data_IF_184174961726
#
_entry.id   IF_184174961726
#
_cell.length_a   1.000
_cell.length_b   1.000
_cell.length_c   1.000
_cell.angle_alpha   90.00
_cell.angle_beta   90.00
_cell.angle_gamma   90.00
#
_symmetry.space_group_name_H-M   'P 1'
#
loop_
_entity.id
_entity.type
_entity.pdbx_description
1 polymer ?
#
# COMPACT_ATOMS: atom_id res chain seq x y z
N UNK A 1 -50.27 24.77 7.15
CA UNK A 1 -49.51 24.53 8.45
C UNK A 1 -49.18 25.69 8.97
N UNK A 2 -48.98 26.39 10.36
CA UNK A 2 -48.29 27.57 10.95
C UNK A 2 -46.64 27.28 11.43
N UNK A 3 -45.92 27.92 11.75
CA UNK A 3 -44.66 27.69 12.25
C UNK A 3 -44.32 27.32 13.84
N UNK A 4 -44.36 26.76 14.31
CA UNK A 4 -43.89 26.49 16.22
C UNK A 4 -43.30 26.85 16.85
N UNK A 5 -43.30 28.75 17.08
CA UNK A 5 -42.40 29.42 17.84
C UNK A 5 -41.37 28.23 19.07
N UNK A 6 -40.45 28.31 18.77
CA UNK A 6 -39.54 27.60 20.20
C UNK A 6 -39.25 28.69 21.43
N UNK A 7 -39.65 28.22 22.33
CA UNK A 7 -38.81 29.31 23.68
C UNK A 7 -37.89 28.72 23.49
N UNK A 8 -37.36 29.54 24.41
CA UNK A 8 -36.09 29.54 25.30
C UNK A 8 -35.63 29.57 26.47
N UNK A 9 -35.24 28.51 27.31
CA UNK A 9 -35.11 28.48 28.67
C UNK A 9 -34.02 29.38 29.42
N UNK A 10 -33.99 29.83 29.99
CA UNK A 10 -33.15 30.90 30.68
C UNK A 10 -32.53 30.18 31.46
N UNK A 11 -31.09 30.20 32.06
CA UNK A 11 -29.80 29.30 32.18
C UNK A 11 -29.47 29.51 33.71
N UNK A 12 -29.90 30.35 34.57
CA UNK A 12 -29.54 30.37 35.87
C UNK A 12 -28.53 29.53 36.91
N UNK A 13 -27.15 30.43 36.29
CA UNK A 13 -26.26 29.17 37.05
C UNK A 13 -25.50 29.28 38.38
N UNK A 14 -25.37 28.84 39.17
CA UNK A 14 -25.37 29.07 40.84
C UNK A 14 -23.19 29.61 41.01
N UNK A 15 -23.27 30.24 41.65
CA UNK A 15 -21.69 30.47 42.19
C UNK A 15 -21.52 29.24 43.40
N UNK A 16 -20.39 28.31 42.26
CA UNK A 16 -20.11 28.00 43.47
C UNK A 16 -18.67 28.25 43.79
N UNK A 17 -17.94 28.61 45.13
CA UNK A 17 -16.87 28.77 45.79
C UNK A 17 -15.66 28.09 45.55
N UNK A 18 -14.61 28.72 45.33
CA UNK A 18 -13.05 28.56 45.22
C UNK A 18 -12.55 27.71 46.37
N UNK A 19 -12.49 26.56 46.55
CA UNK A 19 -12.02 25.74 46.91
C UNK A 19 -9.92 25.66 46.96
N UNK A 20 -8.92 25.71 47.83
CA UNK A 20 -7.72 25.98 47.53
C UNK A 20 -7.00 24.08 47.19
N UNK A 21 -5.68 24.49 46.40
CA UNK A 21 -4.72 23.74 46.30
C UNK A 21 -4.51 22.44 47.37
N UNK A 22 -4.42 21.50 46.46
CA UNK A 22 -3.85 20.17 47.35
C UNK A 22 -3.13 19.64 46.11
N UNK A 23 -1.79 20.24 46.26
CA UNK A 23 -0.50 19.74 45.51
C UNK A 23 -0.16 18.29 45.97
N UNK A 24 -0.95 17.26 45.50
CA UNK A 24 -0.26 15.69 45.42
C UNK A 24 -0.05 15.32 44.09
N UNK A 25 0.67 15.34 43.28
CA UNK A 25 0.73 15.42 42.30
C UNK A 25 0.26 13.67 42.12
N UNK A 26 -0.29 12.69 41.58
CA UNK A 26 -0.35 11.63 41.52
C UNK A 26 1.08 10.70 41.22
N UNK A 27 2.06 10.10 41.62
CA UNK A 27 3.05 9.56 41.43
C UNK A 27 2.23 8.36 40.54
N UNK A 28 2.81 8.25 39.27
CA UNK A 28 2.15 7.09 38.12
C UNK A 28 2.62 6.03 39.14
N UNK A 29 1.43 4.98 39.47
CA UNK A 29 1.50 3.68 40.27
C UNK A 29 2.06 2.98 38.65
N UNK A 30 3.38 2.52 38.62
CA UNK A 30 3.61 1.92 37.72
C UNK A 30 3.18 0.55 38.20
N UNK A 31 2.29 -0.02 37.09
CA UNK A 31 1.55 -1.18 37.41
C UNK A 31 2.40 -1.80 36.96
N UNK A 32 3.02 -2.90 37.69
CA UNK A 32 4.04 -3.88 37.50
C UNK A 32 3.54 -5.24 36.91
N UNK A 33 2.14 -5.32 36.80
CA UNK A 33 1.75 -6.43 36.70
C UNK A 33 0.76 -6.30 35.33
N UNK A 34 0.63 -7.19 34.28
CA UNK A 34 -0.16 -7.31 33.20
C UNK A 34 0.59 -6.93 32.26
N UNK A 35 -0.57 -6.82 30.92
CA UNK A 35 0.06 -6.77 29.55
C UNK A 35 0.78 -4.97 29.30
N UNK A 36 0.79 -3.92 30.42
CA UNK A 36 1.14 -2.70 30.54
C UNK A 36 2.83 -2.89 30.76
N UNK A 37 3.50 -4.01 31.52
CA UNK A 37 4.34 -4.48 31.83
C UNK A 37 5.42 -5.12 31.38
N UNK A 38 4.95 -5.00 29.61
CA UNK A 38 5.37 -6.09 28.69
C UNK A 38 6.39 -4.79 28.15
N UNK A 39 7.64 -5.18 28.17
CA UNK A 39 8.58 -4.23 26.66
C UNK A 39 8.38 -4.44 25.51
N UNK A 40 8.26 -2.55 24.78
CA UNK A 40 7.66 -2.37 23.70
C UNK A 40 8.08 -3.66 22.17
N UNK A 41 9.65 -4.00 22.95
CA UNK A 41 10.12 -4.98 21.95
C UNK A 41 8.76 -6.43 21.72
N UNK A 42 8.43 -6.82 22.93
CA UNK A 42 7.31 -7.84 23.09
C UNK A 42 6.30 -7.48 22.18
N UNK A 43 5.63 -6.23 21.77
CA UNK A 43 4.47 -5.67 21.45
C UNK A 43 5.16 -5.91 19.99
N UNK A 44 6.78 -5.19 19.35
CA UNK A 44 6.76 -5.37 18.39
C UNK A 44 6.71 -6.89 17.60
N UNK A 45 7.08 -7.80 18.44
CA UNK A 45 7.28 -9.19 18.36
C UNK A 45 5.81 -9.94 17.98
N UNK A 46 4.81 -9.31 18.64
CA UNK A 46 3.16 -9.65 18.71
C UNK A 46 3.08 -8.75 17.33
N UNK A 47 3.58 -7.89 16.96
CA UNK A 47 3.18 -7.26 16.04
C UNK A 47 3.62 -8.20 15.03
N UNK A 48 4.80 -8.55 14.63
CA UNK A 48 5.06 -9.24 13.42
C UNK A 48 4.12 -10.63 13.39
N UNK A 49 3.49 -11.32 14.29
CA UNK A 49 2.31 -12.30 14.18
C UNK A 49 0.96 -11.87 13.40
N UNK A 50 0.65 -10.55 13.90
CA UNK A 50 -0.21 -10.35 12.74
C UNK A 50 -0.15 -10.70 11.22
N UNK A 51 0.80 -11.22 10.89
CA UNK A 51 1.04 -11.59 9.61
C UNK A 51 2.31 -10.35 8.86
N UNK A 52 2.82 -10.66 7.81
CA UNK A 52 4.05 -10.06 7.27
C UNK A 52 3.19 -8.65 6.48
N UNK A 53 3.95 -7.83 7.18
CA UNK A 53 3.20 -6.22 6.09
C UNK A 53 3.89 -6.92 5.00
N UNK A 54 3.04 -6.65 3.75
CA UNK A 54 2.93 -7.23 2.49
C UNK A 54 4.15 -7.70 1.99
N UNK A 55 5.07 -8.76 1.89
CA UNK A 55 5.85 -8.86 0.94
C UNK A 55 5.83 -8.34 -0.23
N UNK A 56 6.57 -6.85 -0.49
CA UNK A 56 6.68 -6.02 -1.67
C UNK A 56 7.60 -6.59 -2.67
N UNK A 57 7.17 -7.41 -3.95
CA UNK A 57 5.89 -7.38 -4.31
C UNK A 57 4.78 -8.49 -4.25
N UNK A 58 3.14 -7.83 -4.34
CA UNK A 58 2.56 -9.16 -4.12
C UNK A 58 1.67 -8.85 -5.74
N UNK A 59 1.68 -10.40 -6.52
CA UNK A 59 0.94 -10.80 -7.57
C UNK A 59 0.06 -11.46 -7.37
N UNK A 60 -0.81 -10.71 -6.50
CA UNK A 60 -2.31 -11.05 -6.05
C UNK A 60 -3.00 -10.78 -7.59
N UNK A 61 -3.45 -12.30 -8.27
CA UNK A 61 -3.82 -11.61 -9.97
C UNK A 61 -5.45 -11.23 -9.80
N UNK A 62 -5.86 -11.28 -8.25
CA UNK A 62 -7.12 -10.84 -8.11
C UNK A 62 -7.56 -9.16 -7.52
N UNK A 63 -8.00 -8.44 -8.09
CA UNK A 63 -8.04 -7.48 -7.68
C UNK A 63 -8.50 -6.76 -6.20
N UNK A 64 -8.77 -7.86 -5.48
CA UNK A 64 -8.88 -8.28 -3.64
C UNK A 64 -7.29 -8.62 -3.33
N UNK A 65 -6.94 -8.12 -2.51
CA UNK A 65 -6.30 -8.38 -1.22
C UNK A 65 -6.66 -9.95 -0.59
N UNK A 66 -5.80 -10.76 -0.38
CA UNK A 66 -6.12 -11.93 0.70
C UNK A 66 -6.59 -11.26 2.01
N UNK A 67 -7.16 -12.17 2.71
CA UNK A 67 -8.15 -11.96 3.75
C UNK A 67 -7.67 -11.88 5.23
N UNK A 68 -5.98 -11.96 5.32
CA UNK A 68 -4.95 -11.77 6.00
C UNK A 68 -4.69 -10.27 6.26
N UNK A 69 -4.55 -9.97 5.31
CA UNK A 69 -4.83 -8.12 4.95
C UNK A 69 -5.58 -7.48 5.89
N UNK A 70 -7.24 -7.83 6.11
CA UNK A 70 -8.21 -7.22 6.71
C UNK A 70 -8.11 -7.82 8.21
N UNK A 71 -7.46 -8.67 8.12
CA UNK A 71 -7.48 -9.61 10.18
C UNK A 71 -6.49 -8.57 10.87
N UNK A 72 -5.28 -8.39 9.79
CA UNK A 72 -3.83 -7.54 10.11
C UNK A 72 -4.48 -6.02 10.78
N UNK A 73 -5.91 -5.46 9.50
CA UNK A 73 -5.85 -4.44 10.10
C UNK A 73 -7.03 -3.92 11.17
N UNK A 74 -7.74 -5.20 11.26
CA UNK A 74 -8.92 -5.48 12.47
C UNK A 74 -8.54 -5.95 13.05
N UNK A 75 -6.82 -6.26 14.01
CA UNK A 75 -6.50 -6.64 15.06
C UNK A 75 -6.05 -5.48 15.77
N UNK A 76 -5.09 -5.08 15.25
CA UNK A 76 -4.24 -3.80 15.32
C UNK A 76 -5.48 -2.82 16.19
N UNK A 77 -6.32 -2.49 15.00
CA UNK A 77 -7.64 -1.90 15.45
C UNK A 77 -8.21 -2.30 16.95
N UNK A 78 -8.62 -3.30 16.84
CA UNK A 78 -9.16 -4.19 18.28
C UNK A 78 -8.13 -3.60 19.24
N UNK A 79 -6.79 -3.68 19.26
CA UNK A 79 -5.62 -4.22 20.60
C UNK A 79 -5.60 -2.31 20.67
N UNK A 80 -6.02 -1.18 19.93
CA UNK A 80 -5.76 0.11 19.90
C UNK A 80 -6.98 0.78 20.66
N UNK A 81 -8.16 -0.27 20.67
CA UNK A 81 -9.17 0.12 21.82
C UNK A 81 -9.48 -0.36 22.90
N UNK A 82 -8.56 -1.29 23.72
CA UNK A 82 -8.41 -1.92 25.06
C UNK A 82 -8.06 -1.21 26.07
N UNK A 83 -7.11 -0.31 25.73
CA UNK A 83 -6.38 0.79 26.88
C UNK A 83 -5.10 1.84 26.33
N UNK A 84 -5.35 2.94 26.97
CA UNK A 84 -4.89 3.97 26.62
C UNK A 84 -3.00 4.09 26.16
N UNK A 85 -2.76 3.06 26.79
CA UNK A 85 -1.28 2.53 26.21
C UNK A 85 -1.32 1.64 25.25
N UNK A 86 -1.64 1.23 25.24
CA UNK A 86 -2.06 -0.15 23.92
C UNK A 86 -2.47 0.83 22.61
N UNK A 87 -3.62 2.09 23.27
CA UNK A 87 -3.57 2.76 21.72
C UNK A 87 -2.55 3.86 21.21
N UNK A 88 -1.29 3.71 22.17
CA UNK A 88 -0.19 5.06 21.71
C UNK A 88 0.56 3.49 21.19
N UNK A 89 0.95 2.96 20.87
CA UNK A 89 1.71 1.52 20.67
C UNK A 89 1.12 1.15 19.15
N UNK A 90 -0.62 0.28 18.84
CA UNK A 90 -0.88 0.07 18.26
C UNK A 90 -1.77 0.82 16.99
N UNK A 91 -2.17 1.97 17.12
CA UNK A 91 -2.53 2.97 16.72
C UNK A 91 -1.71 3.52 15.56
N UNK A 92 0.22 3.38 16.21
CA UNK A 92 0.91 4.12 15.19
C UNK A 92 1.18 3.06 13.98
N UNK A 93 1.00 1.65 14.64
CA UNK A 93 1.62 0.35 13.55
C UNK A 93 0.35 0.47 12.61
N UNK A 94 -1.37 0.27 13.40
CA UNK A 94 -2.40 0.55 12.42
C UNK A 94 -2.22 1.44 11.21
N UNK A 95 -1.72 3.08 11.37
CA UNK A 95 -1.45 3.73 10.24
C UNK A 95 -0.35 3.48 9.72
N UNK A 96 0.85 3.46 10.15
CA UNK A 96 1.74 3.16 9.19
C UNK A 96 1.89 2.65 7.95
N UNK A 97 0.94 1.55 7.78
CA UNK A 97 -0.03 1.45 6.20
C UNK A 97 -1.12 1.57 6.57
N UNK A 98 -1.58 2.39 5.15
CA UNK A 98 -2.72 2.85 4.70
C UNK A 98 -3.37 1.74 3.92
N UNK A 99 -4.46 0.88 4.09
CA UNK A 99 -4.69 -0.32 3.07
C UNK A 99 -6.59 -0.24 2.68
N UNK A 100 -6.64 0.40 1.70
CA UNK A 100 -8.02 0.33 0.89
C UNK A 100 -7.55 -1.01 -0.63
N UNK A 101 -7.73 -2.10 -0.38
CA UNK A 101 -7.06 -2.62 -1.41
C UNK A 101 -8.36 -4.36 -0.85
N UNK A 102 -8.60 -4.34 0.02
CA UNK A 102 -9.04 -5.53 1.06
C UNK A 102 -10.71 -5.67 0.51
N UNK A 103 -11.45 -6.45 -0.16
CA UNK A 103 -12.64 -6.70 -0.73
C UNK A 103 -13.20 -6.74 0.24
N UNK A 104 -14.59 -6.38 0.24
CA UNK A 104 -15.37 -7.05 1.21
C UNK A 104 -16.01 -8.60 0.73
N UNK A 105 -16.02 -9.37 1.96
CA UNK A 105 -16.49 -10.45 1.86
C UNK A 105 -17.25 -11.36 1.65
N UNK A 106 -18.63 -10.24 0.63
CA UNK A 106 -19.52 -10.81 -0.44
C UNK A 106 -19.14 -10.45 -1.33
N UNK A 107 -20.20 -11.00 -2.20
CA UNK A 107 -19.54 -10.57 -4.05
C UNK A 107 -20.75 -9.16 -4.31
N UNK A 108 -20.51 -8.21 -3.63
CA UNK A 108 -21.39 -6.81 -3.46
C UNK A 108 -20.42 -6.22 -4.67
N UNK A 109 -20.74 -4.90 -4.98
CA UNK A 109 -19.74 -4.37 -6.13
C UNK A 109 -18.64 -4.03 -5.25
N UNK A 110 -17.64 -3.99 -5.37
CA UNK A 110 -16.60 -4.27 -4.20
C UNK A 110 -16.23 -3.13 -4.77
N UNK A 111 -15.61 -3.04 -6.01
CA UNK A 111 -15.47 -1.36 -6.35
C UNK A 111 -16.01 -0.27 -5.66
N UNK A 112 -17.13 -0.28 -6.01
CA UNK A 112 -18.33 0.85 -4.65
C UNK A 112 -17.64 0.69 -3.99
N UNK A 113 -17.67 -0.25 -2.85
CA UNK A 113 -17.12 -0.52 -1.22
C UNK A 113 -15.38 0.03 -1.01
N UNK A 114 -14.54 -0.26 -2.10
CA UNK A 114 -13.42 0.50 -2.21
C UNK A 114 -13.43 2.15 -2.33
N UNK A 115 -14.12 2.26 -3.54
CA UNK A 115 -14.25 3.74 -4.03
C UNK A 115 -14.74 4.32 -3.30
N UNK A 116 -15.77 3.99 -2.23
CA UNK A 116 -16.72 5.01 -1.28
C UNK A 116 -15.99 4.89 -0.25
N UNK A 117 -14.72 3.62 0.31
CA UNK A 117 -14.04 4.06 1.59
C UNK A 117 -13.06 4.78 0.73
N UNK A 118 -12.43 4.60 -0.35
CA UNK A 118 -11.01 5.60 -0.90
C UNK A 118 -11.32 6.81 -0.59
N UNK A 119 -12.55 7.64 -0.90
CA UNK A 119 -12.85 8.80 -0.86
C UNK A 119 -12.94 9.19 0.36
N UNK A 120 -14.05 8.48 1.59
CA UNK A 120 -14.21 8.79 3.23
C UNK A 120 -12.57 8.89 3.59
N UNK A 121 -11.73 7.81 3.67
CA UNK A 121 -11.03 7.96 4.19
C UNK A 121 -9.56 8.90 4.10
N UNK A 122 -9.39 9.26 2.47
CA UNK A 122 -8.98 10.47 2.38
C UNK A 122 -9.33 11.73 2.42
N UNK A 123 -10.52 12.11 2.82
CA UNK A 123 -11.52 13.40 3.17
C UNK A 123 -11.01 13.20 5.26
N UNK A 124 -11.25 11.87 5.79
CA UNK A 124 -10.99 12.15 7.35
C UNK A 124 -9.94 12.30 7.35
N UNK A 125 -8.41 11.51 6.47
CA UNK A 125 -7.02 11.49 6.59
C UNK A 125 -6.88 13.33 6.53
N UNK A 126 -7.18 13.95 5.78
CA UNK A 126 -6.59 15.40 5.27
C UNK A 126 -7.42 15.84 6.52
N UNK A 127 -8.33 15.74 7.33
CA UNK A 127 -8.88 16.14 8.90
C UNK A 127 -8.13 16.45 10.09
N UNK A 128 -7.57 15.02 9.74
CA UNK A 128 -6.54 14.81 11.35
C UNK A 128 -4.99 14.83 10.75
N UNK A 129 -4.52 16.02 10.44
CA UNK A 129 -2.62 15.92 10.15
C UNK A 129 -1.87 14.70 10.83
N UNK A 130 -1.98 14.53 12.30
CA UNK A 130 -1.17 13.74 13.20
C UNK A 130 -1.36 12.47 12.56
N UNK A 131 -2.49 11.73 12.07
CA UNK A 131 -2.57 10.59 11.45
C UNK A 131 -2.00 10.38 10.29
N UNK A 132 -2.04 11.42 9.09
CA UNK A 132 -1.33 11.70 8.31
C UNK A 132 0.31 11.61 8.33
N UNK A 133 1.29 12.30 9.66
CA UNK A 133 2.15 11.62 10.11
C UNK A 133 2.96 10.87 10.55
N UNK A 134 1.53 9.43 10.04
CA UNK A 134 2.18 7.95 10.45
C UNK A 134 1.94 7.46 9.52
N UNK A 135 1.58 7.45 8.57
CA UNK A 135 1.32 6.88 7.05
C UNK A 135 2.75 6.50 6.37
N UNK A 136 3.23 6.07 6.40
CA UNK A 136 4.46 5.80 5.38
C UNK A 136 4.26 4.60 4.20
N UNK A 137 3.36 3.77 4.02
CA UNK A 137 3.03 3.17 3.13
C UNK A 137 1.07 3.24 2.40
N UNK A 138 1.03 3.51 1.35
CA UNK A 138 -0.54 3.32 1.55
C UNK A 138 -0.75 1.86 0.20
N UNK A 139 -1.83 0.98 0.57
CA UNK A 139 -1.88 0.28 -0.95
C UNK A 139 -3.27 0.84 -1.03
N UNK A 140 -3.85 0.25 -2.72
CA UNK A 140 -5.20 1.16 -3.03
C UNK A 140 -5.30 0.13 -4.16
N UNK A 141 -6.52 -0.13 -4.16
CA UNK A 141 -7.26 -0.86 -5.57
C UNK A 141 -8.05 0.59 -6.20
N UNK A 142 -7.46 1.21 -7.30
CA UNK A 142 -8.18 2.16 -8.66
C UNK A 142 -9.28 1.36 -9.12
N UNK A 143 -10.57 1.82 -8.88
CA UNK A 143 -11.75 1.92 -9.92
C UNK A 143 -11.96 2.51 -11.02
N UNK A 144 -12.85 2.00 -11.32
CA UNK A 144 -13.80 2.97 -12.27
C UNK A 144 -14.68 4.11 -11.70
N UNK A 145 -15.48 3.49 -10.76
CA UNK A 145 -16.89 4.05 -9.76
C UNK A 145 -16.35 5.37 -9.41
N UNK A 146 -17.14 6.32 -9.38
CA UNK A 146 -17.02 7.69 -9.55
C UNK A 146 -15.48 8.34 -9.43
N UNK A 147 -14.78 7.87 -10.48
CA UNK A 147 -13.14 8.39 -10.10
C UNK A 147 -12.72 9.97 -10.08
N UNK A 148 -14.22 10.51 -11.02
CA UNK A 148 -13.68 12.39 -10.65
C UNK A 148 -14.04 12.71 -9.13
N UNK A 149 -15.07 11.75 -8.31
CA UNK A 149 -15.32 12.27 -7.22
C UNK A 149 -14.23 11.44 -6.11
N UNK A 150 -13.58 10.42 -6.61
CA UNK A 150 -12.70 9.83 -5.55
C UNK A 150 -11.15 10.23 -5.51
N UNK A 151 -10.95 10.01 -6.80
CA UNK A 151 -9.53 10.62 -6.97
C UNK A 151 -9.01 11.61 -6.61
N UNK A 152 -9.63 12.96 -6.84
CA UNK A 152 -9.39 14.38 -6.32
C UNK A 152 -8.91 14.52 -4.77
N UNK A 153 -9.75 13.86 -3.98
CA UNK A 153 -9.77 13.53 -2.45
C UNK A 153 -8.34 12.66 -2.68
N UNK A 154 -8.30 11.54 -3.14
CA UNK A 154 -7.30 10.89 -2.64
C UNK A 154 -5.71 11.61 -3.23
N UNK A 155 -5.97 12.29 -4.67
CA UNK A 155 -4.29 12.56 -4.78
C UNK A 155 -4.14 14.00 -3.91
N UNK A 156 -4.98 14.81 -2.95
CA UNK A 156 -4.88 16.03 -2.19
C UNK A 156 -4.16 15.02 -0.90
N UNK A 157 -4.97 13.76 -0.16
CA UNK A 157 -4.26 13.43 0.35
C UNK A 157 -2.79 12.84 0.74
N UNK A 158 -2.40 12.32 -0.58
CA UNK A 158 -1.11 11.63 -0.90
C UNK A 158 -0.13 12.86 -0.79
N UNK A 159 -0.89 13.92 -1.02
CA UNK A 159 0.54 15.23 -1.09
C UNK A 159 0.52 16.01 0.40
N UNK A 160 -0.13 16.11 1.18
CA UNK A 160 -0.19 15.99 2.38
C UNK A 160 0.62 14.68 3.29
N UNK A 161 1.01 14.20 2.85
CA UNK A 161 1.83 12.97 3.70
C UNK A 161 2.92 13.48 4.04
N UNK A 162 3.45 13.40 5.16
CA UNK A 162 5.20 13.89 4.91
C UNK A 162 6.23 12.59 4.93
N UNK A 163 5.31 11.41 5.83
CA UNK A 163 6.15 10.59 5.44
C UNK A 163 6.24 9.42 4.42
N UNK A 164 5.41 9.53 3.83
CA UNK A 164 4.47 8.79 2.67
C UNK A 164 6.20 7.98 1.67
N UNK A 165 7.13 6.55 2.19
CA UNK A 165 7.79 7.09 0.93
C UNK A 165 7.46 5.65 0.37
N UNK A 166 6.39 4.98 0.07
CA UNK A 166 5.21 3.54 -0.52
C UNK A 166 4.43 3.80 -0.76
N UNK A 167 3.92 3.91 -2.08
CA UNK A 167 3.03 4.06 -2.94
C UNK A 167 2.62 2.49 -3.71
N UNK A 168 1.93 1.42 -3.38
CA UNK A 168 1.29 0.26 -4.33
C UNK A 168 -0.16 0.74 -4.34
N UNK A 169 -0.40 0.26 -5.81
CA UNK A 169 -1.19 0.66 -6.60
C UNK A 169 -2.02 -0.83 -7.24
N UNK A 170 -2.53 -1.32 -6.52
CA UNK A 170 -2.66 -2.93 -6.97
C UNK A 170 -3.38 -3.64 -7.88
N UNK A 171 -4.43 -2.41 -8.28
CA UNK A 171 -5.06 -2.67 -9.56
C UNK A 171 -5.25 -1.33 -10.02
N UNK A 172 -5.50 -1.19 -10.94
CA UNK A 172 -6.21 -0.08 -11.73
C UNK A 172 -6.92 -0.56 -13.51
N UNK A 173 -7.89 -0.29 -13.40
CA UNK A 173 -8.26 -0.55 -14.71
C UNK A 173 -7.75 0.09 -16.04
N UNK A 174 -7.93 -0.26 -16.74
CA UNK A 174 -6.77 0.50 -18.14
C UNK A 174 -7.93 1.77 -18.85
N UNK A 175 -9.25 1.66 -18.43
CA UNK A 175 -9.90 2.95 -18.76
C UNK A 175 -9.64 4.48 -17.54
N UNK A 176 -9.05 3.86 -16.81
CA UNK A 176 -8.78 5.10 -15.44
C UNK A 176 -7.51 5.76 -15.96
N UNK A 177 -6.88 5.60 -17.00
CA UNK A 177 -5.40 6.34 -17.58
C UNK A 177 -5.81 7.64 -17.63
N UNK A 178 -7.04 8.32 -18.55
CA UNK A 178 -7.57 9.54 -18.58
C UNK A 178 -7.64 10.23 -17.58
N UNK A 179 -8.36 9.44 -16.30
CA UNK A 179 -8.82 10.49 -15.08
C UNK A 179 -7.58 9.99 -14.10
N UNK A 180 -6.71 9.29 -14.27
CA UNK A 180 -5.43 9.57 -13.27
C UNK A 180 -4.78 11.02 -14.03
N UNK A 181 -4.85 10.76 -15.75
CA UNK A 181 -4.17 12.06 -15.78
C UNK A 181 -4.56 13.15 -15.58
N UNK A 182 -5.88 13.31 -15.60
CA UNK A 182 -6.59 14.84 -15.03
C UNK A 182 -6.59 14.99 -13.72
N UNK A 183 -6.56 13.97 -12.59
CA UNK A 183 -6.72 14.11 -11.17
C UNK A 183 -5.08 14.53 -10.82
N UNK A 184 -4.03 13.76 -11.40
CA UNK A 184 -2.68 14.04 -10.83
C UNK A 184 -1.81 15.07 -11.53
N UNK A 185 -2.24 15.58 -12.81
CA UNK A 185 -1.98 16.52 -13.37
C UNK A 185 -1.51 17.34 -12.39
N UNK A 186 -0.17 18.25 -12.68
CA UNK A 186 0.26 19.12 -11.61
C UNK A 186 0.38 19.17 -9.96
N UNK A 187 0.61 17.94 -10.10
CA UNK A 187 0.83 16.94 -8.56
C UNK A 187 2.13 16.59 -8.05
N UNK A 188 3.07 16.72 -7.38
CA UNK A 188 4.50 16.31 -6.69
C UNK A 188 4.29 15.54 -5.74
N UNK A 189 5.05 14.85 -5.81
CA UNK A 189 4.68 13.35 -4.96
C UNK A 189 6.73 13.08 -4.67
N UNK A 190 7.16 14.34 -3.76
CA UNK A 190 8.77 14.41 -4.05
C UNK A 190 8.95 12.98 -2.72
N UNK A 191 8.33 12.48 -1.84
CA UNK A 191 8.19 11.85 -0.82
C UNK A 191 8.59 10.38 -0.65
N UNK A 192 7.91 9.80 -1.76
CA UNK A 192 7.72 8.58 -2.55
C UNK A 192 8.88 7.99 -3.13
N UNK A 193 9.48 6.97 -2.62
CA UNK A 193 10.19 6.61 -3.09
C UNK A 193 10.29 5.11 -3.83
N UNK A 194 9.93 4.19 -3.37
CA UNK A 194 9.01 3.00 -4.00
C UNK A 194 7.55 2.92 -4.58
N UNK A 195 7.54 2.31 -5.50
CA UNK A 195 6.19 2.32 -5.84
C UNK A 195 6.05 0.97 -6.90
N UNK A 196 4.84 0.49 -6.53
CA UNK A 196 4.04 -0.48 -6.93
C UNK A 196 2.92 -0.31 -8.02
N UNK A 197 2.79 -0.52 -9.00
CA UNK A 197 1.71 -0.35 -9.94
C UNK A 197 1.40 -0.78 -11.36
N UNK A 198 0.61 -0.96 -11.99
CA UNK A 198 0.07 -2.03 -12.97
C UNK A 198 0.19 -0.57 -14.27
N UNK A 199 0.63 -1.24 -15.31
CA UNK A 199 1.17 -0.51 -16.83
C UNK A 199 0.06 1.09 -16.87
N UNK A 200 -1.33 0.86 -16.53
CA UNK A 200 -2.34 1.59 -16.61
C UNK A 200 -1.95 2.49 -15.36
N UNK A 201 -1.45 2.90 -14.59
CA UNK A 201 -1.52 3.87 -13.66
C UNK A 201 -0.26 4.81 -13.52
N UNK A 202 0.57 4.33 -15.03
CA UNK A 202 1.76 5.38 -15.27
C UNK A 202 1.54 6.46 -15.06
N UNK A 203 0.22 7.50 -15.14
CA UNK A 203 0.29 8.54 -14.76
C UNK A 203 0.47 9.00 -13.36
N UNK A 204 0.42 8.26 -12.37
CA UNK A 204 0.59 8.38 -11.22
C UNK A 204 2.01 8.43 -10.84
N UNK A 205 2.97 7.51 -11.40
CA UNK A 205 4.27 7.63 -11.16
C UNK A 205 4.89 8.78 -11.98
N UNK A 206 4.44 9.43 -13.03
CA UNK A 206 5.29 10.98 -13.12
C UNK A 206 5.33 12.14 -12.31
N UNK A 207 3.61 12.11 -11.20
CA UNK A 207 4.31 12.52 -9.81
C UNK A 207 5.25 12.29 -9.25
N UNK A 208 6.31 11.28 -9.37
CA UNK A 208 6.69 11.08 -7.94
C UNK A 208 8.72 10.95 -8.50
N UNK A 209 8.77 12.28 -8.81
CA UNK A 209 10.63 12.62 -9.01
C UNK A 209 11.46 11.83 -8.25
N UNK A 210 11.36 11.43 -7.24
CA UNK A 210 12.09 11.27 -5.84
C UNK A 210 12.24 9.68 -6.18
N UNK A 211 11.49 8.62 -7.00
CA UNK A 211 11.30 7.18 -7.03
C UNK A 211 12.57 6.75 -7.22
N UNK A 212 12.60 5.56 -6.78
CA UNK A 212 14.55 4.76 -6.75
C UNK A 212 14.12 3.94 -7.31
N UNK A 213 12.45 3.00 -6.62
CA UNK A 213 12.71 1.70 -6.73
C UNK A 213 10.42 1.61 -7.58
N UNK A 214 10.92 1.03 -8.54
CA UNK A 214 9.77 0.70 -9.59
C UNK A 214 9.69 -0.44 -9.68
N UNK A 215 8.44 -0.90 -9.36
CA UNK A 215 7.51 -2.75 -9.55
C UNK A 215 6.71 -2.39 -10.61
N UNK A 216 6.50 -3.00 -11.67
CA UNK A 216 5.54 -3.31 -12.36
C UNK A 216 4.59 -4.47 -12.15
N UNK A 217 3.36 -4.38 -11.80
CA UNK A 217 2.56 -5.25 -11.02
C UNK A 217 1.68 -6.34 -11.92
N UNK A 218 1.04 -5.82 -13.29
CA UNK A 218 0.64 -6.38 -13.93
C UNK A 218 0.75 -7.21 -15.22
N UNK A 219 2.13 -7.56 -15.33
CA UNK A 219 3.14 -8.29 -16.17
C UNK A 219 2.87 -8.53 -17.45
N UNK A 220 2.09 -7.25 -18.10
CA UNK A 220 1.56 -6.84 -19.31
C UNK A 220 2.67 -6.45 -20.46
N UNK A 221 2.43 -7.17 -22.03
CA UNK A 221 3.55 -6.66 -23.09
C UNK A 221 4.03 -6.03 -23.27
N UNK A 222 3.36 -4.39 -23.00
CA UNK A 222 3.67 -3.10 -23.13
C UNK A 222 3.83 -2.03 -22.29
N UNK A 223 5.20 -2.09 -21.93
CA UNK A 223 5.15 -0.84 -20.71
C UNK A 223 6.34 0.19 -21.07
N UNK A 224 6.18 0.19 -22.72
CA UNK A 224 6.59 1.97 -23.19
C UNK A 224 6.16 2.86 -22.49
N UNK A 225 4.63 2.95 -22.18
CA UNK A 225 4.19 4.17 -21.54
C UNK A 225 4.78 3.98 -19.80
N UNK A 226 5.42 3.37 -19.14
CA UNK A 226 5.81 3.41 -17.87
C UNK A 226 7.49 3.63 -18.30
N UNK A 227 8.16 3.32 -19.18
CA UNK A 227 9.34 3.62 -20.06
C UNK A 227 9.28 5.31 -20.14
N UNK A 228 8.17 5.69 -20.78
CA UNK A 228 8.20 6.95 -21.17
C UNK A 228 7.89 7.82 -20.15
N UNK A 229 7.07 7.24 -18.81
CA UNK A 229 7.22 8.07 -17.75
C UNK A 229 8.39 8.51 -17.04
N UNK A 230 9.52 7.41 -16.93
CA UNK A 230 10.38 7.21 -16.19
C UNK A 230 11.20 8.23 -16.82
N UNK A 231 11.41 8.18 -18.03
CA UNK A 231 12.25 8.71 -18.93
C UNK A 231 11.74 10.30 -18.83
N UNK A 232 10.66 10.98 -18.91
CA UNK A 232 10.42 12.41 -18.35
C UNK A 232 10.59 12.91 -17.17
N UNK A 233 10.23 11.80 -15.92
CA UNK A 233 9.97 12.50 -14.50
C UNK A 233 10.79 11.76 -13.41
N UNK A 234 11.27 10.42 -13.97
CA UNK A 234 11.89 9.74 -12.77
C UNK A 234 13.38 8.96 -12.85
N UNK A 235 13.99 10.46 -12.43
CA UNK A 235 15.55 10.18 -13.44
C UNK A 235 16.74 9.86 -12.17
N UNK A 236 16.30 9.32 -10.93
CA UNK A 236 16.63 8.67 -9.65
C UNK A 236 16.04 7.26 -10.06
N UNK A 237 15.57 6.90 -10.40
CA UNK A 237 15.47 5.32 -10.46
C UNK A 237 16.43 4.05 -10.70
N UNK A 238 16.44 3.67 -9.52
CA UNK A 238 17.65 2.74 -9.22
C UNK A 238 17.11 1.12 -9.71
N UNK A 239 16.46 0.56 -9.15
CA UNK A 239 15.38 -0.71 -9.28
C UNK A 239 14.70 -0.61 -9.84
N UNK A 240 14.35 -1.31 -10.87
CA UNK A 240 13.42 -1.76 -11.77
C UNK A 240 12.80 -3.40 -11.52
N UNK A 241 11.74 -3.62 -10.78
CA UNK A 241 11.32 -5.19 -11.04
C UNK A 241 9.80 -5.55 -11.88
N UNK A 242 9.84 -6.33 -12.43
CA UNK A 242 9.11 -7.31 -12.86
C UNK A 242 8.24 -6.42 -14.31
N UNK A 243 9.23 -6.00 -15.06
CA UNK A 243 9.07 -5.11 -16.45
C UNK A 243 8.96 -6.50 -17.45
N UNK A 244 8.29 -6.45 -18.38
CA UNK A 244 8.40 -7.00 -19.66
C UNK A 244 8.67 -6.25 -20.61
N UNK A 245 10.13 -6.68 -20.95
CA UNK A 245 10.78 -5.36 -21.99
C UNK A 245 11.03 -6.37 -23.57
N UNK A 246 10.67 -5.55 -24.42
CA UNK A 246 11.35 -6.00 -26.04
C UNK A 246 12.39 -4.85 -25.76
N UNK A 247 13.51 -5.24 -27.06
CA UNK A 247 14.16 -5.43 -27.08
C UNK A 247 14.99 -3.14 -27.36
N UNK A 248 13.77 -2.82 -27.97
CA UNK A 248 14.15 -0.96 -28.01
C UNK A 248 13.30 -0.66 -27.05
N UNK A 249 12.48 -1.44 -25.84
CA UNK A 249 12.32 -0.29 -24.68
C UNK A 249 13.22 -0.62 -23.67
N UNK A 250 14.18 -1.49 -24.05
CA UNK A 250 15.38 -2.09 -23.23
C UNK A 250 16.32 -0.83 -23.57
N UNK A 251 16.63 -0.81 -24.55
CA UNK A 251 17.68 0.97 -25.23
C UNK A 251 17.24 1.72 -24.67
N UNK A 252 15.50 2.16 -24.76
CA UNK A 252 14.88 3.66 -24.09
C UNK A 252 15.30 3.47 -22.54
N UNK A 253 14.86 2.43 -21.70
CA UNK A 253 14.69 2.22 -20.65
C UNK A 253 16.37 2.71 -19.68
N UNK A 254 17.72 2.16 -20.27
CA UNK A 254 18.63 2.79 -20.27
C UNK A 254 19.17 4.25 -20.26
N UNK A 255 18.81 4.37 -21.54
CA UNK A 255 18.30 6.02 -21.63
C UNK A 255 17.83 6.58 -20.83
N UNK A 256 16.73 6.59 -20.69
CA UNK A 256 16.01 6.83 -19.28
C UNK A 256 16.20 6.87 -18.40
N UNK A 257 16.74 6.15 -17.52
CA UNK A 257 17.29 6.05 -16.22
C UNK A 257 18.76 5.88 -15.74
N UNK A 258 19.89 6.58 -16.51
CA UNK A 258 21.38 6.04 -16.06
C UNK A 258 21.53 5.80 -14.54
N UNK A 259 20.64 5.36 -13.72
CA UNK A 259 21.57 5.33 -12.50
C UNK A 259 20.96 3.87 -12.42
N UNK A 260 20.11 3.44 -12.82
CA UNK A 260 19.72 1.57 -12.88
C UNK A 260 20.77 0.91 -12.42
N UNK A 261 20.67 0.31 -11.39
CA UNK A 261 21.78 -0.49 -10.57
C UNK A 261 21.22 -2.07 -11.02
N UNK A 262 19.99 -2.43 -10.71
CA UNK A 262 19.26 -3.66 -10.51
C UNK A 262 18.15 -3.88 -11.08
N UNK A 263 18.14 -4.72 -12.12
CA UNK A 263 16.78 -4.87 -13.23
C UNK A 263 16.67 -6.57 -13.16
N UNK A 264 14.99 -6.92 -12.62
CA UNK A 264 14.64 -7.65 -12.14
C UNK A 264 13.65 -8.31 -13.47
N UNK A 265 13.74 -9.00 -14.40
CA UNK A 265 12.66 -9.52 -15.65
C UNK A 265 11.59 -10.62 -15.08
N UNK A 266 11.00 -10.22 -15.30
CA UNK A 266 10.17 -11.87 -15.50
C UNK A 266 10.28 -12.56 -16.95
N UNK A 267 11.07 -13.77 -16.90
CA UNK A 267 11.33 -14.90 -17.96
C UNK A 267 10.64 -14.58 -20.00
N UNK A 268 11.90 -13.94 -20.25
CA UNK A 268 11.58 -14.71 -21.82
C UNK A 268 12.62 -14.63 -21.89
N UNK A 269 13.27 -16.30 -22.12
CA UNK A 269 14.36 -16.40 -22.88
C UNK A 269 15.61 -15.63 -23.42
N UNK A 270 14.71 -15.23 -24.47
CA UNK A 270 15.34 -14.50 -25.34
C UNK A 270 16.10 -12.94 -25.42
N UNK A 271 15.91 -12.17 -24.10
CA UNK A 271 15.62 -11.02 -23.48
C UNK A 271 17.37 -11.01 -23.11
N UNK A 272 17.84 -12.41 -22.88
CA UNK A 272 19.13 -12.40 -21.82
C UNK A 272 20.32 -11.88 -22.60
N UNK A 273 20.60 -12.04 -23.86
CA UNK A 273 21.38 -11.58 -25.09
C UNK A 273 21.60 -10.01 -25.10
N UNK A 274 20.75 -9.15 -24.90
CA UNK A 274 20.88 -8.04 -25.20
C UNK A 274 21.18 -7.23 -24.18
N UNK A 275 21.54 -7.72 -22.71
CA UNK A 275 22.27 -7.00 -21.65
C UNK A 275 23.94 -7.37 -21.70
N UNK A 276 24.74 -8.23 -22.31
CA UNK A 276 25.38 -8.33 -22.64
C UNK A 276 26.68 -6.93 -22.68
N UNK A 277 26.12 -6.35 -23.46
CA UNK A 277 27.03 -5.18 -23.61
C UNK A 277 27.02 -3.98 -22.23
N UNK A 278 25.64 -4.26 -21.50
CA UNK A 278 25.49 -3.34 -20.31
C UNK A 278 26.27 -3.98 -18.99
N UNK A 279 26.73 -5.82 -18.94
CA UNK A 279 26.76 -6.47 -17.99
C UNK A 279 27.69 -5.81 -16.65
N UNK A 280 29.00 -4.72 -17.81
CA UNK A 280 29.73 -4.30 -16.59
C UNK A 280 29.45 -2.95 -15.44
N UNK A 281 28.21 -2.82 -15.33
CA UNK A 281 27.37 -1.36 -14.74
C UNK A 281 26.38 -2.23 -13.70
N UNK A 282 25.84 -3.26 -14.08
CA UNK A 282 24.28 -3.77 -13.68
C UNK A 282 24.09 -5.23 -13.01
N UNK A 283 23.92 -5.53 -11.89
CA UNK A 283 23.53 -6.66 -11.18
C UNK A 283 22.28 -7.16 -11.64
N UNK A 284 22.38 -8.22 -12.61
CA UNK A 284 21.28 -8.75 -13.44
C UNK A 284 20.84 -10.31 -12.82
N UNK A 285 19.64 -9.72 -11.86
CA UNK A 285 19.53 -10.98 -11.33
C UNK A 285 17.65 -11.56 -11.67
N UNK A 286 18.52 -12.42 -12.59
CA UNK A 286 17.21 -13.37 -13.36
C UNK A 286 16.54 -14.10 -11.83
N UNK A 287 15.14 -13.45 -11.67
CA UNK A 287 14.40 -14.75 -10.75
C UNK A 287 13.43 -15.64 -11.74
N UNK A 288 14.22 -16.78 -11.38
CA UNK A 288 13.23 -17.74 -12.26
C UNK A 288 11.89 -18.00 -11.34
N UNK A 289 10.85 -17.16 -12.16
CA UNK A 289 9.43 -17.41 -11.49
C UNK A 289 8.97 -18.71 -12.01
N UNK A 290 8.47 -19.64 -10.92
CA UNK A 290 7.91 -20.52 -10.78
C UNK A 290 6.38 -20.13 -11.40
N UNK A 291 6.29 -20.56 -12.67
CA UNK A 291 5.02 -20.00 -13.43
C UNK A 291 3.91 -20.62 -12.37
N UNK A 292 2.92 -19.43 -11.76
CA UNK A 292 1.74 -20.06 -11.08
C UNK A 292 0.79 -20.06 -12.22
N UNK A 293 0.59 -20.68 -12.73
CA UNK A 293 -0.31 -21.35 -13.75
C UNK A 293 -1.35 -22.54 -12.83
N UNK A 294 -1.76 -21.85 -11.91
CA UNK A 294 -2.93 -22.30 -11.50
C UNK A 294 -4.44 -21.91 -11.63
N UNK A 295 -4.16 -22.80 -12.79
CA UNK A 295 -5.91 -22.15 -13.12
C UNK A 295 -6.91 -23.15 -11.62
N UNK A 296 -7.99 -22.52 -11.04
CA UNK A 296 -8.97 -22.91 -10.86
C UNK A 296 -9.26 -24.48 -10.95
N UNK A 297 -8.95 -25.70 -11.25
CA UNK A 297 -9.83 -26.79 -11.32
C UNK A 297 -11.28 -26.50 -10.99
N UNK A 298 -11.65 -26.44 -11.71
CA UNK A 298 -13.52 -26.40 -11.98
C UNK A 298 -13.75 -27.95 -10.81
N UNK A 299 -14.00 -27.30 -10.02
CA UNK A 299 -15.08 -28.43 -9.29
C UNK A 299 -15.92 -29.53 -9.71
N UNK A 300 -16.03 -30.60 -10.13
CA UNK A 300 -16.44 -31.60 -10.37
C UNK A 300 -17.04 -32.38 -9.13
N UNK A 301 -18.12 -31.87 -8.85
CA UNK A 301 -18.20 -32.94 -7.13
C UNK A 301 -17.87 -34.62 -7.50
N UNK A 302 -16.64 -35.26 -6.35
CA UNK A 302 -17.10 -36.54 -5.77
C UNK A 302 -16.56 -36.42 -4.22
N UNK A 303 -17.39 -37.21 -3.38
CA UNK A 303 -17.11 -37.89 -2.88
C UNK A 303 -15.99 -38.00 -1.58
N UNK A 304 -16.42 -37.41 -0.55
CA UNK A 304 -15.50 -37.85 1.29
C UNK A 304 -14.31 -38.73 0.81
N UNK A 305 -12.89 -37.64 1.61
CA UNK A 305 -12.49 -38.29 2.37
C UNK A 305 -11.65 -37.20 3.38
N UNK A 306 -11.91 -37.55 4.79
CA UNK A 306 -10.97 -36.46 5.51
C UNK A 306 -9.85 -37.01 5.83
N UNK A 307 -8.20 -36.62 6.00
CA UNK A 307 -7.51 -36.45 6.47
C UNK A 307 -6.06 -35.60 6.30
N UNK A 308 -5.70 -34.95 7.38
CA UNK A 308 -4.44 -34.44 7.63
C UNK A 308 -3.33 -33.28 6.97
N UNK A 309 -2.77 -33.10 7.83
CA UNK A 309 -1.75 -32.03 7.73
C UNK A 309 -0.67 -32.23 7.10
N UNK A 310 -0.08 -30.89 5.70
CA UNK A 310 1.26 -30.80 5.79
C UNK A 310 1.63 -29.28 5.35
N UNK A 311 2.50 -28.76 6.73
CA UNK A 311 2.80 -27.55 6.46
C UNK A 311 4.13 -27.30 4.98
N UNK A 312 3.52 -26.76 3.82
CA UNK A 312 5.03 -26.38 2.93
C UNK A 312 5.26 -25.30 2.80
N UNK A 313 6.79 -25.47 3.14
CA UNK A 313 7.90 -24.06 3.19
C UNK A 313 8.33 -23.81 1.96
N UNK A 314 7.43 -23.25 0.90
CA UNK A 314 8.35 -23.00 -0.17
C UNK A 314 9.52 -21.65 -0.02
N UNK A 315 10.78 -22.53 -0.14
CA UNK A 315 12.21 -21.93 -0.33
C UNK A 315 12.22 -21.77 -2.13
N UNK A 316 12.05 -20.58 -2.16
CA UNK A 316 12.55 -20.21 -3.54
C UNK A 316 13.30 -19.48 -3.25
N UNK A 317 14.14 -20.87 -4.23
CA UNK A 317 16.14 -20.24 -4.87
C UNK A 317 15.82 -19.65 -5.93
N UNK A 318 16.60 -18.41 -5.77
CA UNK A 318 17.13 -17.58 -6.37
C UNK A 318 18.64 -17.72 -7.42
N UNK A 319 18.85 -18.24 -8.33
CA UNK A 319 20.53 -18.11 -8.76
C UNK A 319 20.45 -16.83 -9.11
N UNK A 320 21.94 -16.78 -8.73
CA UNK A 320 22.87 -15.73 -9.07
C UNK A 320 23.53 -15.62 -10.30
N UNK A 321 23.13 -15.31 -11.50
CA UNK A 321 23.90 -15.37 -12.79
C UNK A 321 25.29 -14.38 -12.57
N UNK A 322 26.31 -15.12 -12.09
CA UNK A 322 27.74 -14.59 -12.25
C UNK A 322 28.61 -15.14 -14.04
N UNK A 323 28.04 -14.19 -14.71
CA UNK A 323 28.79 -14.53 -16.52
C UNK A 323 30.15 -14.07 -15.67
N UNK A 324 31.01 -14.95 -16.58
CA UNK A 324 32.64 -14.61 -16.02
C UNK A 324 33.15 -13.64 -16.50
#
# INVERSE_FOLDING_TARGET
>A
MPPRKRQKPASTAPVMPANPKSSNGPRPAQSSNGLLAVPVEILDLISMHFGPCIPIPSRVPDAAMPKEYRDRTLSLRALSQTCHHLRLVFLTLLWETWNICVSPPSGAAFYKVLGDQLQRTSLGLVSEPELLSLVKTVNVVLTRYSAAEVLPPFARCLTQMPNLHTLQITHAHRAMTTHLKDNFAGISLPSIRKIILPSWAHEVLRCCPEVRHVVCSDGQKDESKLVSAIAKCCKKVEIIEWFWLQDNSVKRLVKAAPNITQVLFERDPGVVSLFAPLTTRFLFKCRLGVGHNQQPLRHQEFGHHCNSMHASRDASNSSVCRIP
#
